data_IF_609523750279
#
_entry.id   IF_609523750279
#
_cell.length_a   1.000
_cell.length_b   1.000
_cell.length_c   1.000
_cell.angle_alpha   90.00
_cell.angle_beta   90.00
_cell.angle_gamma   90.00
#
_symmetry.space_group_name_H-M   'P 1'
#
loop_
_entity.id
_entity.type
_entity.pdbx_description
1 polymer ?
#
# COMPACT_ATOMS: atom_id res chain seq x y z
N UNK A 1 -38.75 49.03 23.36
CA UNK A 1 -38.33 47.97 23.06
C UNK A 1 -37.81 47.79 21.34
N UNK A 2 -36.42 48.19 21.31
CA UNK A 2 -36.06 47.47 20.17
C UNK A 2 -34.41 47.31 20.22
N UNK A 3 -34.39 45.91 19.46
CA UNK A 3 -33.39 45.01 19.93
C UNK A 3 -32.45 45.86 18.28
N UNK A 4 -31.00 45.91 18.95
CA UNK A 4 -29.94 46.10 18.37
C UNK A 4 -29.01 44.78 17.94
N UNK A 5 -29.36 44.05 16.96
CA UNK A 5 -28.64 43.27 16.18
C UNK A 5 -27.81 43.76 15.80
N UNK A 6 -25.94 43.47 16.70
CA UNK A 6 -24.71 43.56 16.20
C UNK A 6 -24.37 42.40 15.12
N UNK A 7 -25.05 43.24 13.79
CA UNK A 7 -24.14 42.45 12.88
C UNK A 7 -22.63 42.48 12.96
N UNK A 8 -21.89 41.26 13.24
CA UNK A 8 -20.47 40.89 13.19
C UNK A 8 -20.53 41.42 11.38
N UNK A 9 -19.50 42.61 10.96
CA UNK A 9 -18.92 42.53 9.88
C UNK A 9 -17.68 41.67 9.73
N UNK A 10 -17.70 40.43 9.22
CA UNK A 10 -16.63 39.69 9.15
C UNK A 10 -16.06 40.34 7.97
N UNK A 11 -14.58 41.19 8.10
CA UNK A 11 -13.92 41.36 7.37
C UNK A 11 -12.96 39.75 6.73
N UNK A 12 -13.58 39.18 5.39
CA UNK A 12 -12.79 38.42 5.19
C UNK A 12 -10.99 38.54 5.28
N UNK A 13 -10.44 38.10 6.37
CA UNK A 13 -8.78 38.36 5.81
C UNK A 13 -8.38 37.37 5.02
N UNK A 14 -7.63 38.50 4.08
CA UNK A 14 -7.12 37.53 3.49
C UNK A 14 -6.02 36.24 3.98
N UNK A 15 -6.18 35.22 3.22
CA UNK A 15 -5.59 34.11 3.82
C UNK A 15 -4.05 34.16 3.70
N UNK A 16 -3.19 34.45 4.50
CA UNK A 16 -1.64 34.38 4.27
C UNK A 16 -1.38 33.17 4.13
N UNK A 17 -1.12 33.12 3.01
CA UNK A 17 -0.39 31.30 3.29
C UNK A 17 1.20 31.49 3.64
N UNK A 18 0.76 30.96 5.01
CA UNK A 18 2.27 30.48 5.70
C UNK A 18 2.90 29.10 5.88
N UNK A 19 3.74 28.78 5.08
CA UNK A 19 3.91 27.48 4.62
C UNK A 19 4.59 26.57 5.85
N UNK A 20 5.00 27.39 6.61
CA UNK A 20 5.95 26.96 8.22
C UNK A 20 5.67 27.20 9.44
N UNK A 21 5.19 26.58 10.59
CA UNK A 21 5.08 27.05 11.53
C UNK A 21 5.28 26.46 13.00
N UNK A 22 5.19 26.81 13.91
CA UNK A 22 5.04 25.86 15.27
C UNK A 22 4.17 25.75 15.77
N UNK A 23 3.72 24.58 16.38
CA UNK A 23 2.85 24.10 17.11
C UNK A 23 3.29 23.55 18.64
N UNK A 24 2.62 24.35 18.96
CA UNK A 24 2.95 24.01 21.06
C UNK A 24 1.29 23.90 21.40
N UNK A 25 2.08 22.71 22.29
CA UNK A 25 1.45 21.31 23.12
C UNK A 25 1.46 21.79 24.49
N UNK A 26 0.62 22.86 25.20
CA UNK A 26 0.48 22.79 27.03
C UNK A 26 -0.32 22.00 26.99
N UNK A 27 0.34 20.57 27.80
CA UNK A 27 -0.76 19.79 28.88
C UNK A 27 -0.07 19.73 30.21
N UNK A 28 -1.68 20.46 30.82
CA UNK A 28 -1.78 19.90 32.16
C UNK A 28 -2.53 18.96 32.29
N UNK A 29 -2.78 18.72 33.88
CA UNK A 29 -3.80 17.73 34.60
C UNK A 29 -5.07 18.12 34.05
N UNK A 30 -5.04 19.44 33.77
CA UNK A 30 -6.78 20.06 34.30
C UNK A 30 -7.17 20.50 32.42
N UNK A 31 -6.09 20.79 31.74
CA UNK A 31 -6.13 21.33 30.28
C UNK A 31 -5.33 21.22 29.44
N UNK A 32 -5.45 20.81 28.09
CA UNK A 32 -4.75 20.79 27.00
C UNK A 32 -4.99 22.12 26.35
N UNK A 33 -4.11 22.57 25.63
CA UNK A 33 -3.71 24.21 25.21
C UNK A 33 -2.90 23.75 23.90
N UNK A 34 -2.99 24.21 22.48
CA UNK A 34 -2.61 23.81 21.69
C UNK A 34 -2.88 25.19 20.63
N UNK A 35 -1.60 25.44 20.72
CA UNK A 35 -1.47 27.11 19.74
C UNK A 35 -0.52 26.77 18.18
N UNK A 36 -0.90 27.37 17.25
CA UNK A 36 -0.44 27.12 16.21
C UNK A 36 -0.22 28.83 15.83
N UNK A 37 1.69 28.68 15.55
CA UNK A 37 2.63 30.10 15.46
C UNK A 37 3.30 29.85 14.22
N UNK A 38 3.59 31.27 13.48
CA UNK A 38 4.85 31.58 12.60
C UNK A 38 5.98 31.36 13.28
N UNK A 39 6.76 30.41 12.09
CA UNK A 39 8.31 31.22 12.57
C UNK A 39 8.64 32.01 13.30
N UNK A 40 7.96 33.22 13.48
CA UNK A 40 8.02 34.37 13.95
C UNK A 40 7.21 34.52 15.25
N UNK A 41 6.80 33.62 15.88
CA UNK A 41 5.84 33.54 17.02
C UNK A 41 4.83 34.25 17.08
N UNK A 42 3.62 34.46 15.91
CA UNK A 42 2.68 35.16 16.15
C UNK A 42 1.48 34.54 15.80
N UNK A 43 0.59 33.98 16.41
CA UNK A 43 -0.27 32.95 16.60
C UNK A 43 -1.15 33.35 15.59
N UNK A 44 -1.46 31.86 14.87
CA UNK A 44 -2.31 31.68 13.62
C UNK A 44 -3.47 30.84 14.11
N UNK A 45 -3.33 29.88 14.79
CA UNK A 45 -5.14 29.72 15.67
C UNK A 45 -4.46 29.19 17.04
N UNK A 46 -5.17 28.76 17.97
CA UNK A 46 -5.49 28.02 19.01
C UNK A 46 -6.80 27.52 19.01
N UNK A 47 -6.62 26.42 20.41
CA UNK A 47 -7.63 25.57 20.86
C UNK A 47 -7.37 25.19 22.11
N UNK A 48 -7.84 24.85 22.75
CA UNK A 48 -8.23 24.31 24.47
C UNK A 48 -9.10 23.10 24.53
N UNK A 49 -9.16 22.16 25.39
CA UNK A 49 -10.44 21.94 25.55
C UNK A 49 -11.49 22.23 26.22
N UNK A 50 -11.37 23.60 26.80
CA UNK A 50 -12.09 24.35 27.40
C UNK A 50 -12.83 25.07 26.26
N UNK A 51 -12.25 25.23 25.48
CA UNK A 51 -12.90 26.50 24.16
C UNK A 51 -13.94 25.03 22.94
N UNK A 52 -13.45 24.13 23.02
CA UNK A 52 -13.86 22.82 22.71
C UNK A 52 -15.37 22.53 23.23
N UNK A 53 -15.58 23.21 24.47
CA UNK A 53 -16.74 22.82 25.13
C UNK A 53 -16.93 21.88 26.38
N UNK A 54 -15.52 21.15 26.58
CA UNK A 54 -15.73 20.55 27.61
C UNK A 54 -15.22 20.83 28.82
N UNK A 55 -15.83 20.72 29.79
CA UNK A 55 -16.63 21.54 31.68
C UNK A 55 -15.89 20.44 32.62
N UNK A 56 -15.44 21.32 33.73
CA UNK A 56 -14.71 19.92 34.70
C UNK A 56 -13.92 19.56 34.49
N UNK A 57 -14.13 17.81 34.74
CA UNK A 57 -12.66 17.13 35.25
C UNK A 57 -12.58 16.79 33.50
N UNK A 58 -13.82 16.91 32.48
CA UNK A 58 -13.50 16.19 31.27
C UNK A 58 -12.58 17.15 30.38
N UNK A 59 -12.06 18.28 30.79
CA UNK A 59 -11.19 19.10 30.23
C UNK A 59 -9.78 18.60 30.58
N UNK A 60 -9.51 17.99 31.27
CA UNK A 60 -7.85 17.06 31.35
C UNK A 60 -7.77 15.91 30.50
N UNK A 61 -9.04 15.15 29.91
CA UNK A 61 -9.05 13.92 29.83
C UNK A 61 -7.95 13.97 28.20
N UNK A 62 -7.61 13.48 27.62
CA UNK A 62 -6.95 12.14 26.59
C UNK A 62 -7.88 12.63 25.51
N UNK A 63 -9.11 12.79 25.45
CA UNK A 63 -9.83 12.82 24.60
C UNK A 63 -10.14 14.33 23.94
N UNK A 64 -10.26 15.10 25.12
CA UNK A 64 -10.76 16.98 25.09
C UNK A 64 -9.43 17.45 24.62
N UNK A 65 -8.28 16.68 24.60
CA UNK A 65 -7.12 16.74 24.35
C UNK A 65 -6.71 16.64 22.54
N UNK A 66 -7.47 15.54 22.09
CA UNK A 66 -6.99 15.43 21.14
C UNK A 66 -8.32 16.32 19.94
N UNK A 67 -9.52 16.46 20.41
CA UNK A 67 -10.41 17.46 20.21
C UNK A 67 -9.76 18.86 20.02
N UNK A 68 -9.35 19.26 20.58
CA UNK A 68 -8.25 20.48 20.84
C UNK A 68 -7.49 20.83 19.92
N UNK A 69 -6.25 19.55 19.72
CA UNK A 69 -5.33 19.84 18.65
C UNK A 69 -6.22 19.53 17.20
N UNK A 70 -6.76 19.00 17.14
CA UNK A 70 -7.55 18.76 15.78
C UNK A 70 -8.47 19.84 15.54
N UNK A 71 -8.86 20.91 15.82
CA UNK A 71 -9.41 22.14 16.10
C UNK A 71 -8.60 23.02 15.47
N UNK A 72 -7.48 22.92 16.29
CA UNK A 72 -6.30 23.81 15.97
C UNK A 72 -5.58 24.25 14.51
N UNK A 73 -5.29 22.30 14.59
CA UNK A 73 -4.53 22.11 12.68
C UNK A 73 -5.70 22.39 11.56
N UNK A 74 -6.91 22.40 11.63
CA UNK A 74 -7.98 22.54 10.57
C UNK A 74 -7.80 23.82 10.77
N UNK A 75 -7.34 24.75 10.67
CA UNK A 75 -7.81 26.34 10.80
C UNK A 75 -6.22 26.48 9.93
N UNK A 76 -5.52 25.83 10.37
CA UNK A 76 -4.29 26.03 9.80
C UNK A 76 -3.45 25.48 8.43
N UNK A 77 -4.18 24.07 8.10
CA UNK A 77 -4.44 23.72 7.16
C UNK A 77 -5.29 24.48 6.03
N UNK A 78 -6.05 25.17 6.60
CA UNK A 78 -7.12 25.65 5.70
C UNK A 78 -6.11 26.99 5.37
N UNK A 79 -5.13 27.76 5.93
CA UNK A 79 -4.42 28.78 5.92
C UNK A 79 -2.77 28.24 5.38
N UNK A 80 -2.72 26.66 4.72
CA UNK A 80 -1.68 26.70 3.55
C UNK A 80 -0.38 25.94 4.27
N UNK A 81 -0.15 25.69 5.59
CA UNK A 81 0.71 25.28 6.44
C UNK A 81 1.05 24.03 5.64
N UNK A 82 2.24 23.66 5.43
CA UNK A 82 3.05 22.38 4.91
C UNK A 82 3.67 21.73 6.08
N UNK A 83 4.54 22.64 6.84
CA UNK A 83 5.45 22.34 7.77
C UNK A 83 5.59 22.88 9.04
N UNK A 84 5.29 22.24 10.10
CA UNK A 84 5.27 22.82 11.41
C UNK A 84 6.07 21.59 12.57
N UNK A 85 6.53 22.63 13.15
CA UNK A 85 7.49 21.57 14.25
C UNK A 85 6.64 21.60 15.62
N UNK A 86 6.90 20.82 16.40
CA UNK A 86 6.08 20.37 17.51
C UNK A 86 6.70 20.68 18.60
N UNK A 87 6.51 21.19 19.51
CA UNK A 87 6.77 21.56 21.12
C UNK A 87 5.87 21.33 21.64
N UNK A 88 6.46 20.22 22.89
CA UNK A 88 5.03 20.15 23.96
C UNK A 88 6.34 20.49 25.26
N UNK A 89 4.66 20.69 25.99
CA UNK A 89 5.50 21.50 27.52
C UNK A 89 4.29 20.66 29.04
N UNK A 90 4.58 20.60 29.63
CA UNK A 90 4.16 20.02 30.57
C UNK A 90 3.81 18.79 30.87
N UNK A 91 3.29 17.99 32.61
CA UNK A 91 2.93 16.55 32.40
C UNK A 91 1.41 16.28 32.15
N UNK A 92 0.48 16.73 32.04
CA UNK A 92 -1.07 16.37 31.73
C UNK A 92 -0.84 15.37 30.74
N UNK A 93 -2.19 14.62 30.86
CA UNK A 93 -2.65 13.48 30.17
C UNK A 93 -2.97 13.47 28.71
N UNK A 94 -3.67 14.85 28.43
CA UNK A 94 -4.06 15.11 27.37
C UNK A 94 -2.57 15.20 26.14
N UNK A 95 -0.80 15.32 26.44
CA UNK A 95 0.01 15.15 25.87
C UNK A 95 0.23 14.49 24.62
N UNK A 96 0.02 12.98 24.96
CA UNK A 96 0.44 12.00 24.09
C UNK A 96 -1.02 11.80 23.10
N UNK A 97 -2.12 12.13 23.57
CA UNK A 97 -3.63 12.52 23.29
C UNK A 97 -3.38 13.66 21.56
N UNK A 98 -3.06 14.71 22.08
CA UNK A 98 -2.90 15.96 21.44
C UNK A 98 -1.32 15.39 19.97
N UNK A 99 -0.35 14.67 20.57
CA UNK A 99 0.66 14.30 19.80
C UNK A 99 0.07 13.66 18.67
N UNK A 100 -0.54 12.26 19.56
CA UNK A 100 -1.21 11.40 18.23
C UNK A 100 -2.30 12.33 17.18
N UNK A 101 -2.93 12.99 17.97
CA UNK A 101 -4.26 13.86 17.03
C UNK A 101 -3.54 14.48 15.63
N UNK A 102 -2.20 14.67 16.03
CA UNK A 102 -1.34 16.00 15.47
C UNK A 102 -0.56 14.94 14.07
N UNK A 103 -0.51 13.55 14.27
CA UNK A 103 0.70 12.57 13.91
C UNK A 103 -0.84 12.06 12.75
N UNK A 104 -2.10 11.70 12.95
CA UNK A 104 -3.04 11.38 12.75
C UNK A 104 -3.26 12.03 11.26
N UNK A 105 -3.17 13.72 11.00
CA UNK A 105 -3.67 14.45 10.79
C UNK A 105 -2.35 14.48 9.42
N UNK A 106 -2.76 14.26 7.93
CA UNK A 106 -1.98 14.43 6.67
C UNK A 106 -1.17 12.90 6.38
N UNK A 107 -1.59 11.80 7.02
CA UNK A 107 -1.40 10.49 6.47
C UNK A 107 -1.70 9.88 5.41
N UNK A 108 -3.18 10.55 4.75
CA UNK A 108 -3.53 9.83 3.85
C UNK A 108 -2.84 10.89 2.68
N UNK A 109 -2.45 12.09 2.73
CA UNK A 109 -1.46 13.08 1.70
C UNK A 109 -0.36 12.24 1.67
N UNK A 110 0.68 11.79 2.33
CA UNK A 110 1.73 11.14 2.69
C UNK A 110 1.70 9.68 1.73
N UNK A 111 0.54 8.90 2.14
CA UNK A 111 0.55 7.50 1.82
C UNK A 111 -0.48 7.96 0.09
N UNK A 112 -0.97 9.25 -0.06
CA UNK A 112 -1.71 9.06 -1.82
C UNK A 112 -0.16 9.52 -2.59
N UNK A 113 0.18 10.40 -1.95
CA UNK A 113 2.15 11.04 -2.66
C UNK A 113 2.70 9.40 -3.20
N UNK A 114 2.83 8.58 -2.13
CA UNK A 114 3.78 7.39 -2.26
C UNK A 114 2.80 6.42 -3.21
N UNK A 115 1.51 6.18 -2.95
CA UNK A 115 0.83 5.55 -3.97
C UNK A 115 1.07 5.99 -5.38
N UNK A 116 0.80 7.39 -5.77
CA UNK A 116 1.27 7.59 -7.51
C UNK A 116 2.53 7.58 -7.31
N UNK A 117 3.66 7.90 -6.22
CA UNK A 117 5.07 7.47 -7.21
C UNK A 117 5.03 6.15 -7.49
N UNK A 118 4.74 5.45 -7.09
CA UNK A 118 4.78 3.87 -7.12
C UNK A 118 4.34 3.22 -7.92
N UNK A 119 2.79 3.55 -8.15
CA UNK A 119 2.07 3.35 -9.43
C UNK A 119 2.57 3.75 -10.61
N UNK A 120 3.33 4.87 -10.54
CA UNK A 120 3.42 5.41 -12.20
C UNK A 120 4.94 4.95 -12.32
N UNK A 121 5.74 4.88 -11.44
CA UNK A 121 7.06 4.29 -11.63
C UNK A 121 7.40 2.98 -11.16
N UNK A 122 7.12 2.07 -10.17
CA UNK A 122 7.19 0.90 -10.15
C UNK A 122 6.83 -0.14 -10.39
N UNK A 123 5.77 0.18 -11.47
CA UNK A 123 5.08 -0.94 -12.10
C UNK A 123 5.36 -1.76 -12.87
N UNK A 124 5.90 -2.86 -13.23
CA UNK A 124 6.02 -3.61 -14.33
C UNK A 124 4.96 -3.38 -16.11
N UNK A 125 5.43 -3.53 -16.47
CA UNK A 125 4.40 -3.83 -17.97
C UNK A 125 5.11 -4.39 -18.78
N UNK A 126 4.47 -4.75 -20.00
CA UNK A 126 5.03 -5.71 -21.02
C UNK A 126 4.51 -4.57 -21.95
N UNK A 127 5.65 -4.88 -23.06
CA UNK A 127 5.73 -3.99 -24.43
C UNK A 127 6.85 -4.46 -25.32
N UNK A 128 6.27 -4.34 -26.52
CA UNK A 128 6.95 -4.85 -27.53
C UNK A 128 7.92 -3.94 -27.80
N UNK A 129 8.79 -4.43 -27.59
CA UNK A 129 11.07 -3.96 -27.75
C UNK A 129 11.05 -3.80 -29.55
N UNK A 130 10.92 -4.98 -30.79
CA UNK A 130 11.17 -5.36 -31.48
C UNK A 130 10.39 -6.01 -32.90
N UNK A 131 10.23 -5.49 -33.66
CA UNK A 131 9.87 -6.07 -34.85
C UNK A 131 10.86 -7.10 -35.65
N UNK A 132 10.55 -8.31 -36.51
CA UNK A 132 11.29 -8.41 -37.51
C UNK A 132 10.74 -9.06 -38.35
N UNK A 133 11.11 -9.11 -39.78
CA UNK A 133 10.21 -9.33 -40.75
C UNK A 133 11.35 -9.62 -41.75
N UNK A 134 10.58 -11.30 -42.50
CA UNK A 134 11.58 -11.20 -43.57
C UNK A 134 11.69 -10.63 -44.89
N UNK A 135 10.79 -10.16 -45.16
CA UNK A 135 10.37 -9.98 -47.32
C UNK A 135 9.95 -8.27 -46.79
N UNK A 136 10.34 -7.77 -45.92
CA UNK A 136 9.58 -6.08 -46.09
C UNK A 136 11.18 -5.52 -45.43
N UNK A 137 11.60 -4.17 -46.25
CA UNK A 137 13.27 -4.28 -46.20
C UNK A 137 12.92 -2.47 -45.39
N UNK A 138 12.01 -1.81 -45.26
CA UNK A 138 11.79 -0.75 -44.43
C UNK A 138 10.48 -0.50 -43.26
N UNK A 139 10.36 0.13 -42.48
CA UNK A 139 9.71 -0.06 -41.64
C UNK A 139 8.08 0.93 -42.19
N UNK A 140 8.33 1.52 -43.46
CA UNK A 140 7.25 1.97 -43.83
C UNK A 140 7.05 1.83 -45.58
N UNK A 141 6.67 0.62 -44.74
CA UNK A 141 5.95 0.06 -46.82
C UNK A 141 4.96 -0.55 -46.54
N UNK A 142 4.41 0.06 -48.09
CA UNK A 142 2.99 -0.61 -48.23
C UNK A 142 3.22 -1.49 -49.30
N UNK A 143 2.19 -2.81 -48.86
CA UNK A 143 1.45 -3.69 -49.89
C UNK A 143 0.84 -3.25 -50.76
N UNK A 144 1.37 -3.36 -51.90
CA UNK A 144 0.79 -3.13 -53.16
C UNK A 144 0.52 -4.40 -54.23
N UNK A 145 1.29 -5.84 -53.59
CA UNK A 145 0.55 -7.12 -53.93
C UNK A 145 0.20 -7.56 -53.23
N UNK A 146 -0.69 -9.10 -53.17
CA UNK A 146 -1.23 -9.68 -52.57
C UNK A 146 0.26 -10.89 -51.99
N UNK A 147 1.05 -10.37 -50.68
CA UNK A 147 1.97 -11.10 -50.35
C UNK A 147 1.42 -11.39 -48.83
N UNK A 148 2.19 -12.75 -48.15
CA UNK A 148 1.94 -13.06 -47.42
C UNK A 148 3.14 -12.17 -46.56
N UNK A 149 2.14 -11.61 -45.80
CA UNK A 149 3.25 -10.28 -45.00
C UNK A 149 3.13 -11.42 -43.10
N UNK A 150 4.78 -11.85 -42.93
CA UNK A 150 5.13 -12.58 -41.83
C UNK A 150 5.76 -11.04 -40.83
N UNK A 151 5.09 -10.92 -39.46
CA UNK A 151 6.03 -10.11 -38.39
C UNK A 151 6.07 -10.84 -37.33
N UNK A 152 7.26 -11.23 -37.15
CA UNK A 152 7.72 -11.71 -35.23
C UNK A 152 7.94 -10.17 -34.26
N UNK A 153 7.08 -10.23 -33.15
CA UNK A 153 7.04 -9.26 -32.36
C UNK A 153 8.14 -9.97 -31.40
N UNK A 154 8.90 -9.00 -30.99
CA UNK A 154 9.45 -9.31 -29.44
C UNK A 154 8.84 -8.68 -28.44
N UNK A 155 8.26 -9.14 -27.17
CA UNK A 155 7.81 -8.48 -25.94
C UNK A 155 9.01 -8.90 -24.96
N UNK A 156 8.59 -7.75 -24.20
CA UNK A 156 9.54 -8.11 -22.89
C UNK A 156 8.78 -7.33 -22.12
N UNK A 157 9.21 -7.74 -21.02
CA UNK A 157 8.39 -7.04 -19.13
C UNK A 157 9.73 -6.22 -18.72
N UNK A 158 9.25 -5.10 -18.29
CA UNK A 158 10.47 -4.17 -17.79
C UNK A 158 9.10 -2.70 -17.22
N UNK A 159 10.11 -1.96 -16.47
CA UNK A 159 9.89 -1.03 -15.39
C UNK A 159 9.94 0.41 -16.22
N UNK A 160 9.22 1.44 -16.00
CA UNK A 160 9.31 2.52 -17.10
C UNK A 160 9.62 2.57 -18.06
N UNK A 161 10.75 3.72 -18.95
CA UNK A 161 10.45 3.85 -20.56
C UNK A 161 12.13 3.98 -20.56
N UNK A 162 12.29 2.81 -21.86
CA UNK A 162 13.96 2.16 -21.99
C UNK A 162 13.46 2.96 -23.27
N UNK A 163 14.63 4.11 -24.22
CA UNK A 163 14.86 3.97 -25.72
C UNK A 163 16.13 3.08 -25.95
N UNK A 164 15.90 2.60 -26.66
CA UNK A 164 16.73 1.38 -26.93
C UNK A 164 17.83 2.12 -28.36
N UNK A 165 18.95 2.78 -27.88
CA UNK A 165 19.84 3.28 -28.87
C UNK A 165 20.26 2.39 -29.94
N UNK A 166 20.18 2.95 -31.31
CA UNK A 166 20.20 2.14 -32.39
C UNK A 166 21.54 1.58 -32.35
N UNK A 167 22.13 0.13 -31.72
CA UNK A 167 22.79 -0.04 -31.95
C UNK A 167 23.10 -1.10 -33.21
N UNK A 168 24.29 -1.19 -34.30
CA UNK A 168 24.18 -1.97 -35.36
C UNK A 168 23.86 -3.20 -35.40
N UNK A 169 22.17 -3.78 -35.46
CA UNK A 169 22.32 -5.22 -35.45
C UNK A 169 22.15 -6.02 -36.62
N UNK A 170 22.92 -7.20 -36.75
CA UNK A 170 22.80 -7.67 -37.86
C UNK A 170 21.74 -8.25 -38.91
N UNK A 171 20.54 -8.46 -38.10
CA UNK A 171 19.76 -9.47 -38.17
C UNK A 171 18.41 -8.10 -38.28
N UNK A 172 17.80 -8.19 -39.45
CA UNK A 172 16.85 -7.10 -39.94
C UNK A 172 15.62 -6.80 -39.44
N UNK A 173 15.97 -6.58 -38.04
CA UNK A 173 14.81 -6.38 -36.63
C UNK A 173 15.00 -4.63 -36.30
N UNK A 174 14.10 -4.29 -36.40
CA UNK A 174 13.53 -2.83 -36.06
C UNK A 174 13.46 -2.92 -34.39
N UNK A 175 14.28 -1.91 -34.19
CA UNK A 175 13.90 -1.38 -32.31
C UNK A 175 12.49 -0.88 -32.35
N UNK A 176 11.73 -1.05 -31.41
CA UNK A 176 10.65 -0.13 -31.43
C UNK A 176 10.84 0.21 -29.86
N UNK A 177 10.60 1.85 -29.70
CA UNK A 177 10.75 2.34 -28.29
C UNK A 177 9.61 1.73 -27.32
N UNK A 178 10.11 1.04 -26.42
CA UNK A 178 9.58 0.57 -25.61
C UNK A 178 9.07 1.31 -23.98
N UNK A 179 7.06 1.47 -24.06
CA UNK A 179 6.93 2.10 -23.33
C UNK A 179 6.12 1.05 -22.07
N UNK A 180 6.93 0.60 -20.86
CA UNK A 180 6.32 -0.29 -20.04
C UNK A 180 5.20 0.04 -18.84
N UNK A 181 4.47 0.92 -19.10
CA UNK A 181 4.32 1.65 -18.34
C UNK A 181 2.43 1.35 -18.64
N UNK A 182 2.34 -0.02 -17.76
CA UNK A 182 1.00 -0.44 -17.53
C UNK A 182 0.10 0.58 -16.73
N UNK A 183 0.01 1.51 -16.20
CA UNK A 183 -0.57 2.63 -15.61
C UNK A 183 -0.09 3.81 -16.13
N UNK A 184 -0.96 4.84 -17.00
CA UNK A 184 -1.43 5.31 -17.61
C UNK A 184 -1.33 6.99 -16.53
N UNK A 185 -2.26 7.33 -15.62
CA UNK A 185 -2.02 7.67 -14.45
C UNK A 185 -2.84 7.42 -13.05
N UNK A 186 -2.54 7.97 -12.95
CA UNK A 186 -2.64 8.35 -11.18
C UNK A 186 -2.98 9.54 -10.64
N UNK A 187 -4.03 9.63 -9.92
CA UNK A 187 -4.27 11.04 -9.07
C UNK A 187 -5.13 10.70 -7.85
N UNK A 188 -4.97 11.50 -6.65
CA UNK A 188 -5.46 11.50 -5.75
C UNK A 188 -6.12 12.52 -5.22
N UNK A 189 -6.92 12.54 -4.23
CA UNK A 189 -7.98 13.37 -3.61
C UNK A 189 -8.03 13.07 -2.01
N UNK A 190 -8.22 13.92 -0.57
CA UNK A 190 -8.04 13.61 0.29
C UNK A 190 -9.31 14.30 0.36
N UNK A 191 -10.21 13.67 1.43
CA UNK A 191 -11.70 14.31 1.67
C UNK A 191 -11.46 14.29 3.30
N UNK A 192 -11.68 14.92 4.17
CA UNK A 192 -12.27 15.35 5.83
C UNK A 192 -13.48 14.82 6.38
N UNK A 193 -13.89 13.68 6.37
CA UNK A 193 -15.03 13.49 6.96
C UNK A 193 -15.21 13.76 8.73
N UNK A 194 -16.35 13.82 9.00
CA UNK A 194 -16.62 14.14 10.71
C UNK A 194 -17.32 12.77 10.97
N UNK A 195 -16.55 11.81 11.52
CA UNK A 195 -17.68 10.87 12.00
C UNK A 195 -17.82 11.05 13.80
N UNK A 196 -18.86 11.14 14.05
CA UNK A 196 -19.00 11.70 15.37
C UNK A 196 -18.23 12.75 16.24
N UNK A 197 -17.35 12.48 16.63
CA UNK A 197 -16.00 13.74 17.39
C UNK A 197 -14.48 13.43 16.58
N UNK A 198 -14.41 12.68 15.61
CA UNK A 198 -13.02 12.42 15.48
C UNK A 198 -13.54 12.50 13.75
N UNK A 199 -12.31 13.43 13.27
CA UNK A 199 -12.52 13.68 12.00
C UNK A 199 -11.66 12.89 11.05
N UNK A 200 -11.78 12.31 10.42
CA UNK A 200 -11.12 11.00 9.70
C UNK A 200 -11.18 11.47 8.18
N UNK A 201 -9.45 10.96 8.02
CA UNK A 201 -9.52 11.10 6.27
C UNK A 201 -9.68 10.40 5.51
N UNK A 202 -10.45 10.47 3.80
CA UNK A 202 -10.83 9.12 3.16
C UNK A 202 -10.30 9.82 2.06
N UNK A 203 -8.84 8.86 1.80
CA UNK A 203 -7.96 9.02 0.72
C UNK A 203 -9.04 8.36 -0.59
N UNK A 204 -9.24 8.91 -1.63
CA UNK A 204 -9.73 8.63 -3.02
C UNK A 204 -8.45 8.54 -4.05
N UNK A 205 -8.28 7.19 -4.84
CA UNK A 205 -7.19 7.08 -5.24
C UNK A 205 -7.95 6.44 -6.98
N UNK A 206 -7.50 7.68 -8.01
CA UNK A 206 -8.09 7.15 -9.41
C UNK A 206 -6.91 7.09 -9.60
N UNK A 207 -7.29 5.49 -10.63
CA UNK A 207 -6.05 4.96 -11.07
C UNK A 207 -6.70 4.51 -12.59
N UNK A 208 -5.91 5.14 -14.02
CA UNK A 208 -6.28 4.64 -15.13
C UNK A 208 -5.19 3.92 -16.21
N UNK A 209 -5.67 2.66 -16.11
CA UNK A 209 -4.62 1.74 -16.68
C UNK A 209 -4.71 1.56 -18.21
N UNK A 210 -4.13 0.82 -19.06
CA UNK A 210 -4.15 0.61 -20.60
C UNK A 210 -4.39 -1.00 -21.01
N UNK A 211 -5.42 -1.56 -19.62
CA UNK A 211 -5.88 -2.54 -20.03
C UNK A 211 -5.06 -3.94 -19.62
N UNK A 212 -3.69 -3.52 -19.61
CA UNK A 212 -2.97 -4.77 -19.40
C UNK A 212 -2.64 -5.34 -18.01
N UNK A 213 -3.38 -4.36 -17.01
CA UNK A 213 -3.50 -4.80 -15.26
C UNK A 213 -5.09 -3.88 -15.17
N UNK A 214 -5.60 -4.52 -14.20
CA UNK A 214 -6.56 -3.61 -13.73
C UNK A 214 -6.50 -2.55 -12.65
N UNK A 215 -6.54 -1.79 -12.35
CA UNK A 215 -7.03 -0.93 -11.34
C UNK A 215 -6.73 -1.51 -10.29
N UNK A 216 -7.37 -2.55 -9.41
CA UNK A 216 -7.15 -3.34 -8.45
C UNK A 216 -5.86 -3.59 -8.01
N UNK A 217 -5.18 -4.94 -9.08
CA UNK A 217 -3.79 -5.47 -9.24
C UNK A 217 -3.18 -4.19 -9.42
N UNK A 218 -2.55 -3.37 -9.76
CA UNK A 218 -2.39 -2.22 -10.02
C UNK A 218 -1.68 -1.75 -8.46
N UNK A 219 -3.07 -1.39 -7.68
CA UNK A 219 -2.89 -0.75 -6.41
C UNK A 219 -2.13 -2.03 -5.53
N UNK A 220 -2.88 -3.07 -5.74
CA UNK A 220 -1.96 -4.32 -5.04
C UNK A 220 -0.83 -4.37 -5.34
N UNK A 221 -0.17 -4.37 -6.36
CA UNK A 221 1.01 -4.24 -6.78
C UNK A 221 1.88 -3.23 -6.58
N UNK A 222 1.62 -1.90 -6.38
CA UNK A 222 2.00 -0.84 -5.50
C UNK A 222 2.24 -1.09 -4.53
N UNK A 223 1.28 -1.12 -3.88
CA UNK A 223 0.79 -1.79 -2.23
C UNK A 223 2.20 -2.58 -1.30
N UNK A 224 2.66 -3.54 -2.32
CA UNK A 224 3.52 -4.80 -1.96
C UNK A 224 4.82 -3.80 -2.31
N UNK A 225 5.36 -3.44 -3.41
CA UNK A 225 6.50 -2.51 -3.70
C UNK A 225 6.75 -1.56 -3.01
N UNK A 226 5.65 -1.03 -2.49
CA UNK A 226 6.18 0.36 -1.14
C UNK A 226 6.24 -0.16 -0.32
N UNK A 227 5.42 -1.66 0.66
CA UNK A 227 5.90 -2.19 1.66
C UNK A 227 7.74 -2.74 1.47
N UNK A 228 7.65 -3.61 0.49
CA UNK A 228 8.84 -3.57 0.07
C UNK A 228 10.11 -3.20 0.59
N UNK A 229 10.05 -1.57 0.22
CA UNK A 229 10.94 -0.81 0.95
C UNK A 229 11.01 -0.52 1.66
N UNK A 230 10.11 -0.38 2.93
CA UNK A 230 10.48 -0.74 3.97
C UNK A 230 10.66 -1.87 5.32
N UNK A 231 10.73 -2.88 4.24
CA UNK A 231 11.64 -4.27 5.19
C UNK A 231 12.81 -3.75 5.79
N UNK A 232 13.80 -3.57 4.75
CA UNK A 232 15.21 -3.40 5.26
C UNK A 232 15.49 -2.41 6.54
N UNK A 233 14.42 -0.96 6.42
CA UNK A 233 14.81 -0.41 7.90
C UNK A 233 13.33 -0.88 9.12
N UNK A 234 12.68 -1.95 8.81
CA UNK A 234 11.86 -2.40 9.81
C UNK A 234 13.20 -3.85 10.44
N UNK A 235 13.90 -3.79 9.98
CA UNK A 235 14.65 -5.24 10.24
C UNK A 235 16.36 -4.43 10.82
N UNK A 236 16.37 -3.40 10.71
CA UNK A 236 17.44 -2.41 11.13
C UNK A 236 17.55 -2.19 12.34
N UNK A 237 16.99 -2.52 13.12
CA UNK A 237 16.58 -2.69 14.71
C UNK A 237 17.06 -3.29 15.16
N UNK A 238 17.10 -5.11 14.49
CA UNK A 238 17.24 -6.01 15.72
C UNK A 238 18.92 -6.27 15.46
N UNK A 239 19.57 -5.92 15.09
CA UNK A 239 21.22 -6.21 14.73
C UNK A 239 21.89 -5.20 15.92
N UNK A 240 21.32 -3.49 16.22
CA UNK A 240 22.31 -2.41 16.92
C UNK A 240 21.62 -2.13 18.15
N UNK A 241 20.08 -2.57 18.65
CA UNK A 241 19.52 -2.27 19.89
C UNK A 241 20.35 -2.47 21.27
N UNK A 242 21.46 -2.43 20.95
CA UNK A 242 21.83 -2.31 22.76
C UNK A 242 21.33 -1.07 23.33
N UNK A 243 19.72 -0.64 23.82
CA UNK A 243 19.47 0.66 24.10
C UNK A 243 19.97 0.38 26.16
N UNK A 244 21.06 1.16 26.60
CA UNK A 244 21.09 1.16 27.83
C UNK A 244 19.67 2.01 28.05
N UNK A 245 19.70 1.51 29.52
CA UNK A 245 18.70 1.53 30.13
C UNK A 245 17.69 3.09 29.68
N UNK A 246 16.57 3.44 29.50
CA UNK A 246 16.03 4.87 29.60
C UNK A 246 14.41 4.06 29.85
N UNK A 247 13.85 4.77 31.31
CA UNK A 247 12.44 3.80 31.43
C UNK A 247 11.12 4.38 31.28
N UNK A 248 11.33 5.15 29.89
CA UNK A 248 9.88 5.64 29.46
C UNK A 248 9.37 4.97 27.96
N UNK A 249 9.53 3.53 27.61
CA UNK A 249 9.56 2.95 26.48
C UNK A 249 8.22 2.97 26.26
N UNK A 250 7.56 4.01 25.56
CA UNK A 250 5.85 3.77 24.58
C UNK A 250 6.12 2.43 24.28
N UNK A 251 5.27 1.31 24.95
CA UNK A 251 5.01 -0.05 24.31
C UNK A 251 4.22 0.33 22.90
N UNK A 252 4.19 0.40 21.94
CA UNK A 252 3.60 0.21 20.81
C UNK A 252 3.53 -1.63 20.35
N UNK A 253 2.52 -1.81 20.37
CA UNK A 253 2.48 -3.01 20.07
C UNK A 253 2.88 -3.75 18.85
N UNK A 254 3.89 -4.28 18.98
CA UNK A 254 4.51 -5.31 17.74
C UNK A 254 3.33 -5.64 16.73
N UNK A 255 3.09 -4.49 16.01
CA UNK A 255 2.40 -4.79 14.41
C UNK A 255 3.24 -6.21 13.39
N UNK A 256 3.37 -7.51 13.64
CA UNK A 256 4.22 -8.27 13.21
C UNK A 256 3.42 -8.17 12.06
N UNK A 257 3.87 -7.26 10.86
CA UNK A 257 3.87 -7.14 9.54
C UNK A 257 4.09 -9.12 8.63
N UNK A 258 4.89 -9.57 9.33
CA UNK A 258 5.12 -10.89 9.30
C UNK A 258 3.97 -12.03 9.08
N UNK A 259 3.20 -12.23 10.17
CA UNK A 259 2.01 -12.60 10.21
C UNK A 259 1.13 -12.30 9.30
N UNK A 260 0.50 -11.38 8.47
CA UNK A 260 -0.18 -10.85 7.90
C UNK A 260 0.35 -11.39 6.65
N UNK A 261 1.29 -10.97 5.78
CA UNK A 261 2.03 -11.66 4.56
C UNK A 261 1.77 -12.91 4.67
N UNK A 262 2.65 -13.96 5.99
CA UNK A 262 2.36 -15.18 5.80
C UNK A 262 1.40 -15.95 5.51
N UNK A 263 0.00 -15.00 6.29
CA UNK A 263 -1.55 -15.04 6.25
C UNK A 263 -1.73 -15.44 4.70
N UNK A 264 -1.51 -14.08 4.11
CA UNK A 264 -1.30 -13.92 2.68
C UNK A 264 -1.36 -14.92 2.01
N UNK A 265 0.13 -15.23 2.16
CA UNK A 265 1.06 -15.93 1.66
C UNK A 265 0.64 -17.48 1.29
N UNK A 266 -0.21 -17.96 2.80
CA UNK A 266 -0.70 -19.26 2.68
C UNK A 266 -2.08 -19.07 2.16
N UNK A 267 -2.84 -17.94 2.05
CA UNK A 267 -4.11 -18.19 1.47
C UNK A 267 -4.15 -18.10 0.10
N UNK A 268 -2.94 -17.71 -0.45
CA UNK A 268 -2.89 -17.61 -2.01
C UNK A 268 -2.67 -19.17 -2.37
N UNK A 269 -1.49 -19.73 -1.67
CA UNK A 269 -1.11 -21.44 -2.24
C UNK A 269 -2.32 -22.37 -1.72
N UNK A 270 -3.23 -21.74 -0.83
CA UNK A 270 -4.50 -22.61 -0.44
C UNK A 270 -5.31 -22.81 -1.54
N UNK A 271 -5.37 -21.67 -1.97
CA UNK A 271 -6.29 -21.03 -3.26
C UNK A 271 -5.65 -21.95 -4.16
N UNK A 272 -4.14 -22.12 -4.55
CA UNK A 272 -3.84 -22.74 -6.00
C UNK A 272 -4.22 -24.15 -5.40
N UNK A 273 -3.64 -24.75 -4.76
CA UNK A 273 -3.52 -25.81 -4.11
C UNK A 273 -5.09 -26.74 -4.47
N UNK A 274 -6.35 -26.19 -3.80
CA UNK A 274 -7.43 -26.17 -4.28
C UNK A 274 -8.06 -26.20 -5.72
N UNK A 275 -7.23 -25.79 -6.89
CA UNK A 275 -7.82 -25.65 -7.98
C UNK A 275 -6.58 -26.68 -9.23
N UNK A 276 -5.89 -27.61 -8.46
CA UNK A 276 -5.18 -28.31 -9.36
C UNK A 276 -5.75 -29.93 -9.06
N UNK A 277 -6.30 -30.51 -9.83
CA UNK A 277 -7.01 -31.24 -9.56
C UNK A 277 -6.18 -32.66 -9.89
N UNK A 278 -6.19 -33.83 -9.55
CA UNK A 278 -5.14 -35.16 -9.46
C UNK A 278 -4.98 -35.44 -10.79
N UNK A 279 -5.91 -35.41 -12.01
CA UNK A 279 -6.24 -35.70 -13.03
C UNK A 279 -4.98 -34.96 -13.85
N UNK A 280 -4.40 -33.83 -13.49
CA UNK A 280 -3.24 -33.19 -14.07
C UNK A 280 -1.77 -33.78 -13.84
N UNK A 281 -1.78 -34.42 -12.79
CA UNK A 281 -0.63 -35.65 -12.13
C UNK A 281 -0.35 -36.34 -12.62
N UNK A 282 0.71 -36.91 -13.46
CA UNK A 282 1.45 -37.74 -14.02
C UNK A 282 1.35 -39.17 -13.54
N UNK A 283 0.20 -39.19 -12.68
CA UNK A 283 0.28 -40.84 -11.95
C UNK A 283 -0.09 -41.66 -11.80
N UNK A 284 -0.09 -43.17 -11.92
CA UNK A 284 -0.32 -44.23 -12.43
C UNK A 284 -1.61 -44.63 -12.74
N UNK A 285 -2.64 -44.58 -13.73
CA UNK A 285 -3.58 -45.29 -13.57
C UNK A 285 -4.16 -46.00 -12.63
N UNK A 286 -3.48 -46.79 -11.35
CA UNK A 286 -3.72 -47.71 -10.27
C UNK A 286 -4.00 -46.88 -9.22
N UNK A 287 -2.98 -46.09 -9.23
CA UNK A 287 -2.39 -44.89 -7.96
C UNK A 287 -4.08 -44.13 -7.90
N UNK A 288 -4.33 -43.26 -9.17
CA UNK A 288 -5.36 -42.86 -9.95
C UNK A 288 -6.89 -43.05 -9.33
N UNK A 289 -7.12 -44.28 -9.70
CA UNK A 289 -8.00 -45.06 -9.29
C UNK A 289 -8.54 -45.38 -8.05
N UNK A 290 -7.55 -45.51 -7.11
CA UNK A 290 -7.34 -45.69 -5.81
C UNK A 290 -7.94 -44.33 -4.99
N UNK A 291 -7.08 -43.53 -5.22
CA UNK A 291 -7.45 -42.00 -4.84
C UNK A 291 -8.58 -40.98 -5.46
N UNK A 292 -9.47 -41.65 -6.25
CA UNK A 292 -10.69 -41.25 -6.60
C UNK A 292 -11.88 -41.63 -6.08
N UNK A 293 -11.41 -43.57 -5.56
CA UNK A 293 -12.35 -43.83 -4.78
C UNK A 293 -12.02 -43.84 -3.48
N UNK A 294 -11.57 -42.96 -2.66
CA UNK A 294 -11.44 -42.30 -1.48
C UNK A 294 -11.69 -40.98 -1.47
N UNK A 295 -12.80 -40.65 -2.28
CA UNK A 295 -13.21 -39.30 -2.75
C UNK A 295 -11.80 -37.78 -2.46
N UNK A 296 -10.70 -38.38 -2.58
CA UNK A 296 -9.53 -37.36 -3.67
C UNK A 296 -9.33 -36.67 -4.64
N UNK A 297 -9.64 -35.68 -4.65
CA UNK A 297 -10.02 -35.26 -6.15
C UNK A 297 -8.83 -34.33 -6.46
N UNK A 298 -8.74 -33.54 -5.46
CA UNK A 298 -7.44 -32.26 -5.65
C UNK A 298 -6.45 -32.47 -4.88
N UNK A 299 -4.98 -31.68 -5.23
CA UNK A 299 -3.71 -31.80 -4.61
C UNK A 299 -4.22 -31.30 -3.14
N UNK A 300 -4.95 -30.42 -2.77
CA UNK A 300 -5.46 -29.92 -1.40
C UNK A 300 -5.72 -30.95 -0.64
N UNK A 301 -6.84 -31.76 -0.99
CA UNK A 301 -7.07 -33.32 -0.21
C UNK A 301 -6.05 -34.23 0.12
N UNK A 302 -5.62 -34.23 -0.47
CA UNK A 302 -4.34 -35.44 -0.93
C UNK A 302 -3.09 -34.59 0.38
N UNK A 303 -2.72 -33.46 0.51
CA UNK A 303 -2.30 -32.94 1.24
C UNK A 303 -2.94 -33.00 2.90
N UNK A 304 -3.49 -32.59 3.01
CA UNK A 304 -4.78 -32.75 4.23
C UNK A 304 -5.25 -34.20 4.82
N UNK A 305 -4.25 -35.48 4.02
CA UNK A 305 -4.50 -36.53 4.61
C UNK A 305 -2.97 -37.03 4.98
N UNK A 306 -2.91 -37.67 6.23
CA UNK A 306 -1.74 -38.27 6.95
C UNK A 306 -0.82 -39.17 6.24
N UNK A 307 0.53 -39.28 6.54
CA UNK A 307 0.47 -41.04 5.74
C UNK A 307 0.16 -42.69 6.10
N UNK A 308 -0.67 -41.94 7.22
CA UNK A 308 -1.51 -43.34 8.02
C UNK A 308 -2.23 -43.73 7.10
N UNK A 309 -3.19 -42.53 7.06
CA UNK A 309 -4.62 -42.51 6.07
C UNK A 309 -4.60 -43.20 4.83
N UNK A 310 -3.07 -42.58 3.78
CA UNK A 310 -3.13 -43.23 2.73
C UNK A 310 -2.95 -44.34 2.62
N UNK A 311 -2.22 -45.07 3.56
CA UNK A 311 -1.46 -46.55 3.73
C UNK A 311 -2.92 -47.47 4.18
N UNK A 312 -4.49 -46.40 4.57
CA UNK A 312 -5.37 -47.39 4.81
C UNK A 312 -6.22 -47.69 3.75
N UNK A 313 -6.02 -46.70 2.77
CA UNK A 313 -7.00 -47.41 1.29
C UNK A 313 -6.52 -48.63 0.78
N UNK A 314 -7.81 -48.91 0.12
CA UNK A 314 -7.69 -50.00 -0.37
C UNK A 314 -6.70 -49.97 -1.72
N UNK A 315 -5.85 -51.46 -1.62
CA UNK A 315 -4.98 -51.39 -2.50
C UNK A 315 -3.68 -50.46 -3.15
N UNK A 316 -3.56 -49.44 -1.44
CA UNK A 316 -2.48 -48.67 -1.73
C UNK A 316 -0.80 -49.56 -1.26
N UNK A 317 -0.16 -49.20 -2.08
CA UNK A 317 1.10 -49.50 -1.36
C UNK A 317 1.82 -48.78 -0.80
N UNK A 318 2.97 -48.84 -0.02
CA UNK A 318 3.82 -48.37 0.58
C UNK A 318 4.79 -47.36 -0.27
N UNK A 319 5.19 -48.19 -1.69
CA UNK A 319 6.08 -48.11 -2.69
C UNK A 319 5.27 -46.87 -3.39
N UNK A 320 3.37 -46.58 -3.67
CA UNK A 320 2.75 -45.86 -4.07
C UNK A 320 2.85 -44.45 -3.07
N UNK A 321 3.07 -44.71 -2.09
CA UNK A 321 3.18 -43.06 -1.13
C UNK A 321 4.40 -42.38 -1.49
N UNK A 322 5.56 -43.38 -1.74
CA UNK A 322 6.65 -42.79 -1.83
C UNK A 322 7.09 -41.90 -3.31
N UNK A 323 6.22 -42.43 -3.95
CA UNK A 323 6.03 -42.09 -5.37
C UNK A 323 5.27 -40.97 -5.33
N UNK A 324 4.07 -40.54 -4.72
CA UNK A 324 3.21 -39.55 -4.78
C UNK A 324 4.47 -38.21 -3.80
N UNK A 325 5.06 -38.49 -2.95
CA UNK A 325 6.24 -37.64 -2.15
C UNK A 325 7.00 -37.44 -3.26
N UNK A 326 7.39 -38.11 -4.37
CA UNK A 326 8.21 -37.48 -5.17
C UNK A 326 8.03 -36.51 -6.06
N UNK A 327 7.13 -37.01 -6.63
CA UNK A 327 5.88 -36.07 -7.37
C UNK A 327 5.95 -34.89 -6.90
N UNK A 328 5.27 -34.70 -5.93
CA UNK A 328 5.57 -33.74 -5.19
C UNK A 328 6.57 -32.69 -4.79
N UNK A 329 7.68 -33.27 -4.34
CA UNK A 329 8.85 -32.92 -3.89
C UNK A 329 9.30 -31.99 -5.57
N UNK A 330 9.10 -32.60 -6.41
CA UNK A 330 9.19 -32.12 -7.72
C UNK A 330 8.72 -30.95 -8.14
N UNK A 331 7.52 -30.99 -8.27
CA UNK A 331 6.53 -29.64 -8.66
C UNK A 331 6.74 -28.67 -7.07
N UNK A 332 7.01 -28.75 -5.99
CA UNK A 332 7.37 -27.60 -5.01
C UNK A 332 8.85 -26.93 -5.41
N UNK A 333 9.46 -27.05 -6.12
CA UNK A 333 10.95 -26.63 -6.88
C UNK A 333 10.34 -25.50 -8.41
N UNK A 334 9.10 -26.06 -8.95
CA UNK A 334 8.98 -25.50 -9.74
C UNK A 334 7.81 -24.03 -9.79
N UNK A 335 7.42 -24.03 -8.47
CA UNK A 335 6.27 -22.64 -8.06
C UNK A 335 7.39 -21.95 -6.61
#
# INVERSE_FOLDING_TARGET
MGSRKNGRIGSRKHARKIPKGVIHVQASFNNTIVTVTDVRGRVISWSSAGTCGFKGTRRGTPFAAQTAAANAILTVADQGMQRAEVMIKGPGLGRDAALRAIRRSGQADTIGIAMRRVLLGEIEGTCITRAKSEKIPHEYSTLVEPINLCIGLEIARNRGYRIKTLTKFQDRSYPIDAVFMSVRNANHSIHSYVNGNEKQEILFLEIWTNGSLTPKEALFEASRNLIDLFIPFLHADEENLNFENNQHKVNLPPFTFDDLFDKLRKNKKEIALKSIFIDQLELSPRIYNCLKRSNIHTLFDLLNNSQEDLIKIEHFRVEDVKDILDILEIEKHFT
#
